data_IF_813761022228
#
_entry.id   IF_813761022228
#
_cell.length_a   1.000
_cell.length_b   1.000
_cell.length_c   1.000
_cell.angle_alpha   90.00
_cell.angle_beta   90.00
_cell.angle_gamma   90.00
#
_symmetry.space_group_name_H-M   'P 1'
#
loop_
_entity.id
_entity.type
_entity.pdbx_description
1 polymer ?
#
# COMPACT_ATOMS: atom_id res chain seq x y z
N UNK A 1 -4.68 15.32 -3.17
CA UNK A 1 -3.49 15.39 -2.21
C UNK A 1 -3.40 17.02 -2.01
N UNK A 2 -2.82 17.53 -3.25
CA UNK A 2 -2.16 18.54 -3.34
C UNK A 2 -3.29 19.96 -2.70
N UNK A 3 -4.06 19.93 -2.61
CA UNK A 3 -5.41 20.97 -2.35
C UNK A 3 -5.62 20.63 -0.66
N UNK A 4 -5.28 19.48 -0.23
CA UNK A 4 -5.76 18.84 0.97
C UNK A 4 -4.54 19.35 1.84
N UNK A 5 -3.28 19.35 1.32
CA UNK A 5 -2.15 20.00 1.80
C UNK A 5 -1.99 21.34 2.11
N UNK A 6 -2.32 22.21 1.00
CA UNK A 6 -2.30 23.61 1.09
C UNK A 6 -3.67 23.98 1.77
N UNK A 7 -5.24 23.39 2.20
CA UNK A 7 -6.03 23.56 2.83
C UNK A 7 -5.21 23.28 4.50
N UNK A 8 -4.91 21.94 4.79
CA UNK A 8 -4.41 21.95 5.97
C UNK A 8 -3.27 22.72 6.48
N UNK A 9 -2.28 23.10 5.53
CA UNK A 9 -1.30 23.93 6.06
C UNK A 9 -1.78 25.41 6.24
N UNK A 10 -2.83 26.29 5.69
CA UNK A 10 -3.32 27.44 5.28
C UNK A 10 -3.99 27.17 7.20
N UNK A 11 -5.10 26.36 7.31
CA UNK A 11 -5.87 26.39 8.27
C UNK A 11 -5.43 26.15 9.23
N UNK A 12 -4.19 25.07 9.61
CA UNK A 12 -3.48 25.10 11.35
C UNK A 12 -2.42 25.97 11.36
N UNK A 13 -1.36 27.42 9.88
CA UNK A 13 -0.69 27.68 10.47
C UNK A 13 -1.50 29.07 11.14
N UNK A 14 -2.49 29.41 11.00
CA UNK A 14 -3.45 30.31 11.88
C UNK A 14 -3.75 30.09 12.77
N UNK A 15 -3.96 28.76 13.75
CA UNK A 15 -4.07 28.65 14.78
C UNK A 15 -2.49 29.07 16.06
N UNK A 16 -2.63 29.43 17.09
CA UNK A 16 -1.96 29.33 17.83
C UNK A 16 -0.85 28.21 18.00
N UNK A 17 -1.68 27.15 18.63
CA UNK A 17 -0.60 25.96 18.04
C UNK A 17 0.21 25.25 17.25
N UNK A 18 -0.14 25.84 16.17
CA UNK A 18 0.24 25.38 14.50
C UNK A 18 -0.47 24.14 14.34
N UNK A 19 0.73 23.44 14.11
CA UNK A 19 1.12 21.83 14.15
C UNK A 19 0.63 20.89 15.40
N UNK A 20 1.17 21.29 16.39
CA UNK A 20 0.60 20.76 17.63
C UNK A 20 -0.38 19.57 17.56
N UNK A 21 -0.46 18.30 17.96
CA UNK A 21 -1.12 17.47 17.78
C UNK A 21 -1.92 16.80 16.69
N UNK A 22 -1.23 17.80 15.72
CA UNK A 22 -2.08 17.48 14.74
C UNK A 22 -1.01 16.36 13.78
N UNK A 23 -1.65 15.44 12.96
CA UNK A 23 -1.00 14.66 11.65
C UNK A 23 -2.19 14.89 10.44
N UNK A 24 -1.15 15.08 9.28
CA UNK A 24 -1.61 14.42 8.09
C UNK A 24 -0.97 13.35 7.61
N UNK A 25 -1.94 12.16 8.01
CA UNK A 25 -1.82 10.93 7.61
C UNK A 25 -2.19 10.59 5.89
N UNK A 26 -1.13 10.18 4.83
CA UNK A 26 -1.69 10.00 3.41
C UNK A 26 -1.55 8.42 3.65
N UNK A 27 -2.75 8.04 3.41
CA UNK A 27 -2.57 6.31 2.68
C UNK A 27 -2.36 6.36 1.32
N UNK A 28 -1.25 5.68 0.82
CA UNK A 28 -0.75 5.46 -0.60
C UNK A 28 -1.07 3.59 -1.03
N UNK A 29 -0.06 2.98 -1.90
CA UNK A 29 -0.49 1.70 -2.25
C UNK A 29 1.12 1.33 -2.26
N UNK A 30 1.74 -0.13 -2.18
CA UNK A 30 2.46 -0.25 -2.60
C UNK A 30 2.70 -0.60 -4.77
N UNK A 31 1.79 -0.44 -4.63
CA UNK A 31 1.93 -0.20 -6.53
C UNK A 31 3.08 1.13 -7.21
N UNK A 32 3.14 1.75 -6.01
CA UNK A 32 4.12 3.51 -6.33
C UNK A 32 5.14 2.28 -6.17
N UNK A 33 5.99 1.23 -5.73
CA UNK A 33 7.66 0.81 -6.30
C UNK A 33 7.32 0.01 -7.36
N UNK A 34 6.08 -0.06 -8.26
CA UNK A 34 6.29 -1.00 -9.32
C UNK A 34 6.29 -2.52 -9.09
N UNK A 35 6.80 -3.15 -9.49
CA UNK A 35 7.11 -4.92 -9.88
C UNK A 35 8.21 -5.26 -9.22
N UNK A 36 7.88 -6.50 -7.99
CA UNK A 36 9.15 -7.01 -7.78
C UNK A 36 9.36 -8.67 -8.96
N UNK A 37 10.70 -8.64 -9.23
CA UNK A 37 11.11 -9.69 -9.64
C UNK A 37 10.59 -11.21 -8.97
N UNK A 38 10.40 -12.14 -9.76
CA UNK A 38 9.79 -12.95 -9.50
C UNK A 38 11.27 -13.61 -9.20
N UNK A 39 12.38 -13.92 -9.73
CA UNK A 39 13.40 -14.73 -10.54
C UNK A 39 14.43 -13.66 -9.85
N UNK A 40 15.17 -13.45 -8.68
CA UNK A 40 15.97 -13.01 -8.81
C UNK A 40 17.10 -13.40 -9.26
N UNK A 41 18.30 -12.29 -10.13
CA UNK A 41 19.51 -12.90 -10.75
C UNK A 41 20.49 -13.45 -10.12
N UNK A 42 21.00 -14.48 -10.39
CA UNK A 42 21.94 -15.74 -9.62
C UNK A 42 22.93 -14.58 -9.40
N UNK A 43 23.72 -14.55 -8.11
CA UNK A 43 24.78 -13.64 -7.10
C UNK A 43 23.81 -12.20 -6.23
N UNK A 44 22.81 -11.84 -6.21
CA UNK A 44 22.36 -10.39 -6.06
C UNK A 44 21.83 -11.25 -4.69
N UNK A 45 22.71 -10.75 -3.33
CA UNK A 45 22.04 -10.93 -2.22
C UNK A 45 20.96 -9.87 -1.61
N UNK A 46 20.00 -10.31 -1.33
CA UNK A 46 19.07 -9.38 -0.75
C UNK A 46 19.36 -8.62 0.07
N UNK A 47 19.01 -7.28 0.04
CA UNK A 47 19.56 -6.02 0.86
C UNK A 47 19.03 -6.11 2.48
N UNK A 48 18.37 -6.93 2.33
CA UNK A 48 18.20 -7.18 4.33
C UNK A 48 17.95 -8.78 4.14
N UNK A 49 18.09 -9.26 5.16
CA UNK A 49 18.05 -11.20 5.69
C UNK A 49 16.14 -11.51 5.99
N UNK A 50 15.62 -11.84 4.80
CA UNK A 50 14.75 -11.91 5.44
C UNK A 50 14.31 -12.78 6.90
N UNK A 51 13.43 -12.19 7.23
CA UNK A 51 13.10 -12.79 8.48
C UNK A 51 12.16 -14.36 8.20
N UNK A 52 12.75 -15.06 8.18
CA UNK A 52 11.81 -16.43 7.95
C UNK A 52 10.61 -16.42 8.09
N UNK A 53 9.41 -16.76 7.01
CA UNK A 53 8.75 -16.21 7.07
C UNK A 53 8.07 -17.55 7.71
N UNK A 54 6.43 -17.22 9.31
CA UNK A 54 6.48 -17.97 10.14
C UNK A 54 5.75 -19.22 9.21
N UNK A 55 5.76 -20.52 9.55
CA UNK A 55 5.02 -21.63 8.52
C UNK A 55 3.10 -21.25 7.86
N UNK A 56 3.50 -21.84 6.97
CA UNK A 56 1.92 -21.31 6.25
C UNK A 56 2.05 -19.58 4.78
N UNK A 57 3.08 -19.15 4.91
CA UNK A 57 3.34 -18.09 3.86
C UNK A 57 4.00 -18.18 2.56
N UNK A 58 3.04 -18.33 1.38
CA UNK A 58 3.22 -18.82 0.06
C UNK A 58 4.01 -17.38 -0.44
N UNK A 59 5.50 -17.04 -0.20
CA UNK A 59 5.82 -16.10 -0.74
C UNK A 59 6.05 -17.06 -2.82
N UNK A 60 6.13 -15.65 -3.08
CA UNK A 60 6.82 -16.13 -4.59
C UNK A 60 7.36 -15.85 -5.25
N UNK A 61 8.74 -15.23 -4.33
CA UNK A 61 9.98 -14.83 -4.46
C UNK A 61 10.26 -14.36 -3.07
N UNK A 62 11.71 -14.09 -3.46
CA UNK A 62 12.43 -13.47 -1.74
C UNK A 62 12.65 -12.08 -1.82
N UNK A 63 11.94 -11.66 -2.64
CA UNK A 63 11.92 -9.88 -2.26
C UNK A 63 10.69 -9.61 -2.01
N UNK A 64 10.74 -8.28 -1.30
CA UNK A 64 9.66 -7.53 -0.56
C UNK A 64 10.01 -6.36 -0.86
N UNK A 65 8.97 -5.03 -0.86
CA UNK A 65 9.17 -3.61 -0.61
C UNK A 65 9.50 -3.33 0.67
N UNK A 66 10.26 -2.92 0.67
CA UNK A 66 11.05 -2.05 1.86
C UNK A 66 10.47 -0.06 1.91
N UNK A 67 10.80 0.33 2.56
CA UNK A 67 10.20 1.73 2.82
C UNK A 67 11.19 2.64 2.19
N UNK A 68 12.32 2.02 2.02
CA UNK A 68 13.45 2.51 1.29
C UNK A 68 13.67 2.24 -0.17
N UNK A 69 12.75 1.26 -0.64
CA UNK A 69 12.72 0.95 -2.24
C UNK A 69 12.28 1.89 -3.16
N UNK A 70 13.24 2.46 -4.22
CA UNK A 70 12.85 3.41 -5.06
C UNK A 70 11.08 3.30 -5.90
N UNK A 71 10.65 4.31 -5.90
CA UNK A 71 9.06 4.67 -6.17
C UNK A 71 9.60 4.37 -8.01
N UNK A 72 8.79 3.57 -8.54
CA UNK A 72 8.83 2.95 -9.81
C UNK A 72 7.64 2.60 -10.36
N UNK A 73 6.51 3.53 -10.71
CA UNK A 73 5.05 3.21 -10.69
C UNK A 73 5.12 3.09 -12.60
N UNK A 74 4.37 1.98 -12.66
CA UNK A 74 3.85 1.50 -14.44
C UNK A 74 2.45 1.92 -14.88
N UNK A 75 2.04 2.59 -13.58
CA UNK A 75 0.34 2.92 -14.31
C UNK A 75 -0.17 4.39 -13.89
N UNK A 76 -0.76 4.82 -14.73
CA UNK A 76 -1.47 6.61 -14.32
C UNK A 76 -2.01 6.41 -13.17
N UNK A 77 -2.74 5.20 -12.40
CA UNK A 77 -3.20 5.39 -11.00
C UNK A 77 -1.78 5.22 -10.19
N UNK A 78 -0.97 4.91 -10.25
CA UNK A 78 0.36 4.37 -8.92
C UNK A 78 1.56 5.26 -9.49
N UNK A 79 1.35 6.25 -11.08
CA UNK A 79 1.84 7.29 -11.27
C UNK A 79 1.46 8.66 -10.55
N UNK A 80 -0.02 8.51 -10.19
CA UNK A 80 -0.81 9.49 -9.59
C UNK A 80 -0.28 9.49 -7.96
N UNK A 81 -0.36 8.52 -7.11
CA UNK A 81 -0.48 8.13 -6.00
C UNK A 81 0.96 8.68 -5.73
N UNK A 82 2.10 7.93 -5.85
CA UNK A 82 3.57 8.60 -6.02
C UNK A 82 3.87 9.89 -6.17
N UNK A 83 2.84 10.66 -7.31
CA UNK A 83 2.90 12.17 -7.03
C UNK A 83 2.84 12.40 -5.80
N UNK A 84 1.62 11.84 -5.18
CA UNK A 84 0.86 12.34 -3.94
C UNK A 84 2.26 12.27 -3.17
N UNK A 85 2.88 11.17 -2.51
CA UNK A 85 3.44 10.59 -1.73
C UNK A 85 4.62 11.66 -2.16
N UNK A 86 5.20 12.30 -2.62
CA UNK A 86 6.15 13.08 -3.06
C UNK A 86 5.88 14.16 -2.36
N UNK A 87 4.44 15.21 -2.53
CA UNK A 87 3.98 15.88 -2.16
C UNK A 87 3.76 16.13 -0.68
N UNK A 88 3.46 15.05 -0.22
CA UNK A 88 3.22 15.02 1.59
C UNK A 88 4.95 15.22 1.97
N UNK A 89 5.28 14.91 1.34
CA UNK A 89 7.26 14.26 1.75
C UNK A 89 7.52 15.98 1.81
N UNK A 90 7.01 16.73 0.90
CA UNK A 90 7.53 17.94 0.47
C UNK A 90 7.60 19.04 1.66
N UNK A 91 5.64 18.83 1.22
CA UNK A 91 5.75 19.90 2.61
C UNK A 91 5.84 19.37 4.14
N UNK A 92 5.98 18.50 4.24
CA UNK A 92 6.84 18.14 5.46
C UNK A 92 8.04 19.15 5.38
N UNK A 93 9.22 18.26 5.02
CA UNK A 93 10.66 19.18 4.34
C UNK A 93 10.76 20.51 4.00
N UNK A 94 9.30 21.19 2.85
CA UNK A 94 9.46 22.38 3.12
C UNK A 94 9.13 23.13 4.37
N UNK A 95 7.68 22.81 5.21
CA UNK A 95 6.92 23.75 6.02
C UNK A 95 6.88 23.25 7.28
N UNK A 96 7.75 22.07 7.71
CA UNK A 96 7.80 21.09 8.81
C UNK A 96 6.61 21.00 9.07
N UNK A 97 5.79 20.83 8.17
CA UNK A 97 4.02 19.71 8.49
C UNK A 97 4.21 18.72 9.09
N UNK A 98 3.83 17.77 9.96
CA UNK A 98 3.48 16.91 10.51
C UNK A 98 2.87 15.44 9.71
N UNK A 99 3.67 14.94 8.98
CA UNK A 99 2.89 14.28 7.79
C UNK A 99 3.63 12.35 7.63
N UNK A 100 2.36 11.91 7.48
CA UNK A 100 3.26 10.33 7.39
C UNK A 100 2.34 9.91 6.05
N UNK A 101 3.02 8.57 5.77
CA UNK A 101 2.46 8.40 4.75
C UNK A 101 2.96 6.93 4.70
N UNK A 102 1.77 6.26 4.44
CA UNK A 102 1.67 4.70 4.45
C UNK A 102 1.34 3.81 3.03
N UNK A 103 2.23 3.49 2.65
CA UNK A 103 2.07 2.29 1.29
C UNK A 103 1.54 1.08 1.79
N UNK A 104 0.27 0.28 1.57
CA UNK A 104 -0.43 -0.43 1.77
C UNK A 104 -0.68 -1.48 0.74
N UNK A 105 -0.91 -2.97 0.67
CA UNK A 105 -1.31 -4.08 -0.20
C UNK A 105 -2.52 -3.94 -0.71
N UNK A 106 -2.71 -5.08 -1.68
CA UNK A 106 -4.30 -5.42 -1.83
C UNK A 106 -5.39 -5.20 -1.05
N UNK A 107 -6.75 -4.55 -0.12
CA UNK A 107 -6.89 -4.78 0.57
C UNK A 107 -8.36 -5.93 0.28
N UNK A 108 -8.80 -6.44 0.96
CA UNK A 108 -10.27 -7.34 1.20
C UNK A 108 -10.85 -7.42 2.30
N UNK A 109 -12.01 -7.78 2.29
CA UNK A 109 -13.24 -7.77 3.15
C UNK A 109 -14.24 -7.45 3.09
N UNK A 110 -15.34 -7.39 4.44
CA UNK A 110 -16.58 -7.25 3.90
C UNK A 110 -16.80 -5.18 3.72
N UNK A 111 -17.58 -5.17 3.18
CA UNK A 111 -17.77 -3.61 2.38
C UNK A 111 -17.49 -3.53 1.33
N UNK A 112 -16.12 -4.29 0.64
CA UNK A 112 -15.43 -3.95 -0.39
C UNK A 112 -16.05 -3.74 -1.85
N UNK A 113 -15.89 -2.92 -2.30
CA UNK A 113 -16.84 -2.46 -3.39
C UNK A 113 -16.42 -3.46 -4.52
N UNK A 114 -17.66 -3.54 -4.94
CA UNK A 114 -18.68 -5.29 -6.17
C UNK A 114 -17.61 -5.35 -7.30
N UNK A 115 -16.89 -4.10 -7.53
CA UNK A 115 -16.33 -4.40 -8.88
C UNK A 115 -14.79 -4.85 -8.56
N UNK A 116 -14.47 -4.62 -7.64
CA UNK A 116 -12.64 -5.66 -6.95
C UNK A 116 -12.99 -6.70 -7.23
N UNK A 117 -11.72 -7.67 -6.98
CA UNK A 117 -11.63 -8.53 -8.01
C UNK A 117 -12.61 -9.67 -6.88
N UNK A 118 -12.42 -10.17 -5.33
CA UNK A 118 -12.38 -10.91 -4.33
C UNK A 118 -14.60 -10.67 -4.58
N UNK A 119 -15.03 -9.57 -4.52
CA UNK A 119 -16.25 -9.10 -4.29
C UNK A 119 -17.14 -9.54 -5.42
N UNK A 120 -16.34 -9.11 -6.72
CA UNK A 120 -16.49 -9.75 -8.14
C UNK A 120 -16.72 -11.11 -8.65
N UNK A 121 -15.54 -11.84 -8.04
CA UNK A 121 -15.65 -13.19 -8.19
C UNK A 121 -16.39 -13.92 -7.57
N UNK A 122 -17.12 -13.40 -6.31
CA UNK A 122 -18.00 -13.94 -4.99
C UNK A 122 -19.25 -13.95 -5.63
N UNK A 123 -19.29 -12.77 -6.07
CA UNK A 123 -20.78 -12.41 -6.39
C UNK A 123 -21.10 -13.32 -7.75
N UNK A 124 -19.96 -13.38 -8.91
CA UNK A 124 -20.36 -14.27 -10.47
C UNK A 124 -20.16 -16.04 -10.13
N UNK A 125 -19.77 -16.50 -9.15
CA UNK A 125 -20.28 -17.95 -8.48
C UNK A 125 -21.21 -17.77 -7.98
N UNK A 126 -21.81 -16.99 -7.15
CA UNK A 126 -23.78 -16.92 -6.56
C UNK A 126 -23.94 -16.77 -7.53
N UNK A 127 -23.75 -16.43 -8.98
CA UNK A 127 -24.59 -16.09 -9.78
C UNK A 127 -24.31 -17.35 -11.12
N UNK A 128 -23.78 -17.61 -10.98
CA UNK A 128 -23.00 -18.71 -11.86
C UNK A 128 -22.94 -18.25 -12.95
N UNK A 129 -21.94 -17.15 -13.09
CA UNK A 129 -21.21 -16.09 -14.40
C UNK A 129 -20.09 -16.66 -14.81
N UNK A 130 -19.30 -16.47 -15.61
CA UNK A 130 -17.89 -16.85 -15.64
C UNK A 130 -16.89 -15.90 -15.38
N UNK A 131 -15.89 -16.24 -14.39
CA UNK A 131 -14.86 -15.39 -14.06
C UNK A 131 -13.64 -14.51 -15.21
N UNK A 132 -13.83 -13.15 -14.98
CA UNK A 132 -13.29 -12.59 -15.65
C UNK A 132 -11.92 -13.06 -14.86
N UNK A 133 -10.57 -13.62 -15.92
CA UNK A 133 -9.15 -13.52 -15.71
C UNK A 133 -8.49 -12.72 -16.93
N UNK A 134 -7.87 -11.68 -16.75
CA UNK A 134 -7.13 -10.81 -17.24
C UNK A 134 -5.53 -11.65 -17.55
N UNK A 135 -5.39 -11.69 -18.93
CA UNK A 135 -3.98 -12.20 -19.50
C UNK A 135 -3.75 -13.93 -19.40
N UNK A 136 -3.23 -14.32 -18.55
CA UNK A 136 -2.90 -15.61 -17.82
C UNK A 136 -3.58 -15.92 -16.81
N UNK A 137 -3.86 -14.80 -15.86
CA UNK A 137 -3.61 -14.43 -14.34
C UNK A 137 -2.59 -15.05 -13.13
N UNK A 138 -1.18 -14.65 -13.77
CA UNK A 138 -0.02 -14.71 -13.45
C UNK A 138 -0.13 -13.93 -12.50
N UNK A 139 -0.49 -12.51 -12.54
CA UNK A 139 -0.46 -11.39 -11.44
C UNK A 139 -0.34 -11.99 -10.29
N UNK A 140 0.78 -11.65 -9.40
CA UNK A 140 1.04 -11.83 -7.84
C UNK A 140 -0.10 -10.57 -7.09
N UNK A 141 -0.30 -10.85 -6.30
CA UNK A 141 -1.36 -9.50 -5.54
C UNK A 141 -0.64 -10.30 -3.99
N UNK A 142 -0.54 -9.05 -2.91
CA UNK A 142 -0.39 -9.39 -1.76
C UNK A 142 -1.80 -8.90 -1.11
N UNK A 143 -2.31 -10.25 -0.14
CA UNK A 143 -3.95 -9.67 0.04
C UNK A 143 -3.85 -9.36 1.64
N UNK A 144 -4.19 -8.14 2.08
CA UNK A 144 -4.54 -7.96 3.70
C UNK A 144 -5.60 -7.48 3.86
N UNK A 145 -6.31 -8.16 5.08
CA UNK A 145 -7.56 -7.92 5.92
C UNK A 145 -7.96 -6.50 6.14
N UNK A 146 -9.14 -6.12 5.42
CA UNK A 146 -9.43 -4.33 6.16
C UNK A 146 -9.46 -4.35 7.62
N UNK A 147 -9.37 -5.44 8.32
CA UNK A 147 -9.57 -4.84 9.85
C UNK A 147 -7.85 -5.04 10.54
N UNK A 148 -7.37 -5.80 9.87
CA UNK A 148 -5.81 -5.79 10.18
C UNK A 148 -5.26 -4.16 9.70
N UNK A 149 -5.48 -4.16 8.59
CA UNK A 149 -5.25 -2.16 7.88
C UNK A 149 -5.62 -1.51 8.79
N UNK A 150 -6.65 -1.69 8.99
CA UNK A 150 -7.32 -0.14 10.22
C UNK A 150 -7.16 -0.39 11.34
N UNK A 151 -6.32 -1.71 11.96
CA UNK A 151 -5.74 -1.88 13.34
C UNK A 151 -4.27 -0.79 13.11
N UNK A 152 -3.83 -1.62 11.92
CA UNK A 152 -2.01 -0.63 11.32
C UNK A 152 -2.35 0.77 11.19
N UNK A 153 -3.37 1.32 10.79
CA UNK A 153 -3.53 2.42 10.76
C UNK A 153 -3.76 3.40 11.50
N UNK A 154 -4.39 2.78 12.78
CA UNK A 154 -4.87 3.26 14.30
C UNK A 154 -3.17 3.76 14.77
N UNK A 155 -2.62 2.29 14.37
CA UNK A 155 -1.48 1.96 15.32
C UNK A 155 -0.59 3.08 15.08
N UNK A 156 -0.25 3.69 13.74
CA UNK A 156 0.65 3.81 13.08
C UNK A 156 0.17 5.70 13.33
N UNK A 157 -0.90 6.08 13.31
CA UNK A 157 -1.72 7.21 13.17
C UNK A 157 -1.08 8.01 15.09
N UNK A 158 -1.31 7.11 15.82
CA UNK A 158 -1.24 7.38 17.08
C UNK A 158 0.51 7.40 17.53
N UNK A 159 1.30 6.26 17.15
CA UNK A 159 2.59 5.88 17.84
C UNK A 159 3.43 6.10 16.46
N UNK A 160 3.16 6.14 15.31
CA UNK A 160 4.09 6.34 14.07
C UNK A 160 4.45 7.76 14.27
N UNK A 161 6.22 7.77 14.02
CA UNK A 161 6.64 8.98 13.58
C UNK A 161 6.74 9.82 13.02
N UNK A 162 6.70 10.96 12.92
CA UNK A 162 6.61 12.04 11.83
C UNK A 162 7.41 12.09 10.54
N UNK A 163 7.05 11.91 9.84
CA UNK A 163 8.14 12.02 8.21
C UNK A 163 8.18 11.03 7.60
N UNK A 164 7.95 9.99 8.57
CA UNK A 164 7.89 8.18 8.24
C UNK A 164 7.18 8.08 6.88
N UNK A 165 7.59 7.18 6.17
CA UNK A 165 6.87 5.95 5.66
C UNK A 165 7.02 4.39 6.20
N UNK A 166 5.49 3.98 6.09
CA UNK A 166 5.19 2.45 6.37
C UNK A 166 4.45 2.11 5.35
N UNK A 167 5.27 0.67 5.40
CA UNK A 167 5.10 -0.35 4.39
C UNK A 167 3.48 -1.26 5.58
N UNK A 168 2.67 -1.68 4.92
CA UNK A 168 1.48 -2.40 5.47
C UNK A 168 0.93 -3.22 4.40
N UNK A 169 1.69 -4.39 4.79
CA UNK A 169 1.48 -6.07 3.73
C UNK A 169 0.41 -6.54 4.52
N UNK A 170 0.34 -8.09 3.77
CA UNK A 170 -0.69 -8.97 4.87
C UNK A 170 0.08 -10.55 4.77
N UNK A 171 1.30 -10.05 4.19
CA UNK A 171 2.40 -11.62 4.06
C UNK A 171 1.31 -12.94 3.24
N UNK A 172 0.42 -12.45 2.18
CA UNK A 172 -0.84 -13.17 2.01
C UNK A 172 -0.85 -13.51 0.59
N UNK A 173 0.07 -13.61 -0.27
CA UNK A 173 0.33 -13.37 -1.78
C UNK A 173 0.07 -14.44 -2.04
N UNK A 174 -0.94 -14.47 -3.36
CA UNK A 174 -1.49 -15.17 -4.20
C UNK A 174 -1.81 -14.62 -5.89
N UNK A 175 -1.24 -15.44 -6.81
CA UNK A 175 -1.56 -15.28 -7.92
C UNK A 175 -2.85 -15.53 -8.24
N UNK A 176 -3.66 -14.66 -9.07
CA UNK A 176 -5.08 -14.52 -9.70
C UNK A 176 -5.40 -15.64 -10.21
N UNK A 177 -4.72 -16.55 -10.79
CA UNK A 177 -5.44 -17.94 -11.39
C UNK A 177 -5.52 -18.91 -10.17
N UNK A 178 -4.31 -18.75 -8.83
CA UNK A 178 -4.80 -19.83 -7.92
C UNK A 178 -5.91 -19.27 -6.76
N UNK A 179 -6.16 -18.08 -6.77
CA UNK A 179 -7.38 -17.17 -5.90
C UNK A 179 -8.41 -18.03 -6.45
N UNK A 180 -8.81 -18.34 -7.91
CA UNK A 180 -9.92 -18.15 -8.22
C UNK A 180 -10.14 -19.72 -8.18
N UNK A 181 -9.38 -20.89 -8.15
CA UNK A 181 -9.41 -22.17 -7.65
C UNK A 181 -10.09 -22.77 -6.48
#
# INVERSE_FOLDING_TARGET
TLSLLQAAKLCWEVLSEKYEGKRFYHISTDEVYGALHMNRPEGIEPPFKTVASSEGHKAYGDDFFYETTKYNPHSPYSASKASSDHFVRAFHDTYGMPTIVTNCSNNYGPYQFPEKLIPLFINNIRNRKPLPVYGKGENVRDWLFVEDHARAIDLIFHEGKIAETYNIGGFNEWKNIDLIK
#
